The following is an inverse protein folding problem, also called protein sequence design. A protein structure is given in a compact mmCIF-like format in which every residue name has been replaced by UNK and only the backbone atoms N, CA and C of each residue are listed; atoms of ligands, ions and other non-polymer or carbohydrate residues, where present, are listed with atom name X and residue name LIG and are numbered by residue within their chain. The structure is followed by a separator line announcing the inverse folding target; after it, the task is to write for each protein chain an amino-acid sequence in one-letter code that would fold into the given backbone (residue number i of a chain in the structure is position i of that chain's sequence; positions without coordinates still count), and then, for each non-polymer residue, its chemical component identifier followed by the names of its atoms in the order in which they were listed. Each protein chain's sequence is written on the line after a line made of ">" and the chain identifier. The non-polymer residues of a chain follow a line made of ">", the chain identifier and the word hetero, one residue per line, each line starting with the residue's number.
data_IF_304160583747
#
_entry.id   IF_304160583747
#
_cell.length_a   1.000
_cell.length_b   1.000
_cell.length_c   1.000
_cell.angle_alpha   90.00
_cell.angle_beta   90.00
_cell.angle_gamma   90.00
#
_symmetry.space_group_name_H-M   'P 1'
#
loop_
_entity.id
_entity.type
_entity.pdbx_description
1 polymer ?
#
# COMPACT_ATOMS: atom_id res chain seq x y z
N UNK A 1 8.42 -8.07 -17.44
CA UNK A 1 7.80 -9.37 -17.39
C UNK A 1 6.53 -8.82 -17.76
N UNK A 2 5.53 -8.98 -18.92
CA UNK A 2 4.01 -9.12 -18.82
C UNK A 2 3.53 -9.84 -18.11
N UNK A 3 3.09 -9.15 -16.80
CA UNK A 3 2.40 -10.18 -16.06
C UNK A 3 0.90 -10.45 -17.03
N UNK A 4 0.07 -11.97 -16.67
CA UNK A 4 -0.38 -12.58 -17.00
C UNK A 4 -1.80 -11.91 -16.66
N UNK A 5 -2.98 -12.25 -17.32
CA UNK A 5 -4.57 -12.16 -16.90
C UNK A 5 -4.90 -12.24 -15.90
N UNK A 6 -4.69 -13.95 -15.48
CA UNK A 6 -4.70 -14.42 -14.68
C UNK A 6 -3.82 -14.03 -13.18
N UNK A 7 -2.71 -13.39 -13.46
CA UNK A 7 -1.54 -12.57 -12.29
C UNK A 7 -1.97 -11.32 -11.71
N UNK A 8 -2.69 -10.29 -12.66
CA UNK A 8 -3.25 -9.38 -12.63
C UNK A 8 -4.45 -9.43 -11.89
N UNK A 9 -5.54 -10.58 -12.11
CA UNK A 9 -6.63 -10.15 -11.14
C UNK A 9 -6.47 -10.56 -10.09
N UNK A 10 -5.50 -11.97 -9.79
CA UNK A 10 -5.21 -12.20 -8.50
C UNK A 10 -4.41 -11.37 -7.26
N UNK A 11 -3.64 -10.08 -8.19
CA UNK A 11 -2.98 -9.03 -7.83
C UNK A 11 -4.13 -8.03 -7.39
N UNK A 12 -5.21 -7.50 -8.19
CA UNK A 12 -6.29 -6.52 -8.12
C UNK A 12 -6.56 -7.09 -7.03
N UNK A 13 -7.36 -8.51 -6.48
CA UNK A 13 -8.04 -9.08 -5.55
C UNK A 13 -7.10 -9.00 -4.32
N UNK A 14 -5.59 -9.55 -4.35
CA UNK A 14 -4.82 -8.73 -3.19
C UNK A 14 -4.96 -7.86 -2.28
N UNK A 15 -4.89 -6.50 -3.60
CA UNK A 15 -4.89 -5.08 -3.27
C UNK A 15 -6.46 -4.78 -2.15
N UNK A 16 -7.25 -5.06 -2.94
CA UNK A 16 -8.11 -4.85 -2.31
C UNK A 16 -8.71 -5.74 -0.95
N UNK A 17 -8.07 -7.21 -0.59
CA UNK A 17 -8.20 -7.63 0.30
C UNK A 17 -6.97 -6.98 1.60
N UNK A 18 -6.22 -6.51 1.28
CA UNK A 18 -5.65 -5.94 1.76
C UNK A 18 -5.81 -4.59 2.64
N UNK A 19 -6.25 -3.97 1.12
CA UNK A 19 -7.29 -2.61 1.57
C UNK A 19 -8.21 -2.65 2.36
N UNK A 20 -8.89 -4.32 2.68
CA UNK A 20 -10.14 -4.27 3.75
C UNK A 20 -9.67 -4.26 4.80
N UNK A 21 -8.37 -5.11 4.84
CA UNK A 21 -7.51 -5.55 6.46
C UNK A 21 -7.37 -4.30 7.47
N UNK A 22 -6.31 -3.35 5.90
CA UNK A 22 -6.76 -2.05 6.57
C UNK A 22 -7.63 -0.96 7.61
N UNK A 23 -8.50 -1.37 6.91
CA UNK A 23 -9.58 -0.36 7.18
C UNK A 23 -10.83 -0.70 8.18
N UNK A 24 -10.27 -2.58 8.59
CA UNK A 24 -11.28 -3.40 9.64
C UNK A 24 -10.53 -3.44 10.73
N UNK A 25 -9.24 -4.18 9.96
CA UNK A 25 -7.95 -4.94 11.52
C UNK A 25 -7.02 -3.97 11.95
N UNK A 26 -6.74 -3.21 11.35
CA UNK A 26 -5.31 -2.71 11.52
C UNK A 26 -5.77 -1.03 11.97
N UNK A 27 -6.02 -1.29 13.17
CA UNK A 27 -6.56 -0.26 13.99
C UNK A 27 -5.79 0.70 14.13
N UNK A 28 -4.57 0.28 14.82
CA UNK A 28 -3.54 1.47 14.97
C UNK A 28 -2.87 2.05 13.49
N UNK A 29 -2.06 1.48 12.60
CA UNK A 29 -2.07 1.89 11.42
C UNK A 29 -2.91 2.80 10.78
N UNK A 30 -4.30 2.44 10.58
CA UNK A 30 -5.57 3.46 10.40
C UNK A 30 -5.63 4.61 11.20
N UNK A 31 -5.25 4.83 12.87
CA UNK A 31 -5.11 5.87 13.23
C UNK A 31 -4.32 6.47 13.05
N UNK A 32 -2.90 5.79 13.08
CA UNK A 32 -1.62 7.37 12.40
C UNK A 32 -1.54 7.10 10.91
N UNK A 33 -2.45 6.68 10.01
CA UNK A 33 -2.84 7.12 9.03
C UNK A 33 -3.74 8.82 8.84
N UNK A 34 -4.72 8.51 9.54
CA UNK A 34 -5.59 9.19 9.80
C UNK A 34 -5.18 10.44 10.51
N UNK A 35 -4.41 10.62 11.72
CA UNK A 35 -3.58 11.21 12.72
C UNK A 35 -2.25 12.20 11.84
N UNK A 36 -1.56 11.66 10.76
CA UNK A 36 -0.90 12.60 9.83
C UNK A 36 -1.72 13.48 8.40
N UNK A 37 -3.25 13.00 8.79
CA UNK A 37 -3.61 13.96 7.60
C UNK A 37 -4.38 13.26 6.57
N UNK A 38 -3.56 11.62 6.53
CA UNK A 38 -4.35 11.41 5.19
C UNK A 38 -5.60 10.83 5.04
N UNK A 39 -5.96 11.22 4.32
CA UNK A 39 -7.69 10.71 3.78
C UNK A 39 -7.36 8.93 3.47
N UNK A 40 -7.67 7.97 4.56
CA UNK A 40 -7.50 6.47 4.30
C UNK A 40 -8.47 6.00 3.35
N UNK A 41 -9.91 6.76 3.15
CA UNK A 41 -10.86 6.19 2.12
C UNK A 41 -10.07 6.77 0.85
N UNK A 42 -9.14 6.93 0.93
CA UNK A 42 -8.44 7.24 -0.43
C UNK A 42 -6.97 6.76 -0.75
N UNK A 43 -6.75 5.86 -0.01
CA UNK A 43 -5.79 5.34 0.49
C UNK A 43 -5.82 3.45 0.40
N UNK A 44 -5.14 3.41 -0.52
CA UNK A 44 -4.93 1.92 -0.86
C UNK A 44 -3.73 1.39 -0.39
N UNK A 45 -3.60 -0.01 0.69
CA UNK A 45 -2.40 -0.39 0.73
C UNK A 45 -2.45 -1.95 -0.37
N UNK A 46 -1.41 -1.14 -0.70
CA UNK A 46 -0.80 -1.74 -2.26
C UNK A 46 0.23 -2.72 -2.58
N UNK A 47 0.64 -3.36 -1.16
CA UNK A 47 1.62 -4.13 -0.91
C UNK A 47 2.09 -4.21 0.92
N UNK A 48 2.20 -5.75 1.38
CA UNK A 48 2.44 -6.07 2.61
C UNK A 48 3.57 -7.08 2.93
N UNK A 49 4.72 -6.88 3.02
CA UNK A 49 5.31 -8.01 3.42
C UNK A 49 6.27 -8.03 4.57
N UNK A 50 6.28 -9.35 5.42
CA UNK A 50 7.12 -9.80 6.15
C UNK A 50 8.41 -9.80 5.69
N UNK A 51 9.87 -9.14 6.64
CA UNK A 51 11.23 -9.63 6.56
C UNK A 51 11.48 -10.97 7.16
N UNK A 52 13.19 -11.32 7.24
CA UNK A 52 12.99 -12.38 8.12
C UNK A 52 13.41 -12.24 9.23
N UNK A 53 13.70 -10.78 9.96
CA UNK A 53 13.67 -10.21 11.17
C UNK A 53 12.30 -9.92 11.70
N UNK A 54 11.14 -10.32 11.15
CA UNK A 54 10.02 -10.28 11.84
C UNK A 54 9.42 -8.71 11.72
N UNK A 55 9.85 -7.84 10.64
CA UNK A 55 9.68 -6.47 10.70
C UNK A 55 8.90 -6.52 9.57
N UNK A 56 7.75 -6.09 9.65
CA UNK A 56 6.64 -5.64 9.01
C UNK A 56 7.00 -4.33 7.88
N UNK A 57 6.15 -4.97 6.45
CA UNK A 57 6.69 -3.65 5.68
C UNK A 57 5.48 -3.63 4.24
N UNK A 58 4.73 -2.40 4.45
CA UNK A 58 3.91 -2.08 3.37
C UNK A 58 4.23 -0.99 2.90
N UNK A 59 3.06 -0.61 1.14
CA UNK A 59 3.08 0.32 0.73
C UNK A 59 1.49 1.18 0.42
N UNK A 60 1.26 2.34 1.15
CA UNK A 60 0.34 2.93 1.03
C UNK A 60 0.68 3.61 -0.81
N UNK A 61 -0.65 4.03 -0.85
CA UNK A 61 -0.99 5.03 -2.52
C UNK A 61 -2.21 5.75 -1.81
N UNK A 62 -1.96 6.61 -2.04
CA UNK A 62 -3.14 7.80 -2.18
C UNK A 62 -3.17 8.41 -3.07
N UNK A 63 -4.53 8.06 -3.76
CA UNK A 63 -5.23 8.37 -5.03
C UNK A 63 -5.11 9.64 -5.46
N UNK A 64 -5.23 10.64 -4.79
CA UNK A 64 -6.20 12.29 -4.92
C UNK A 64 -4.43 13.04 -4.79
N UNK A 65 -3.86 12.34 -3.56
CA UNK A 65 -2.73 13.46 -3.54
C UNK A 65 -1.58 12.33 -4.35
N UNK A 66 -1.56 12.09 -5.05
CA UNK A 66 -0.78 10.68 -6.08
C UNK A 66 0.91 10.72 -4.82
N UNK A 67 1.10 10.21 -3.97
CA UNK A 67 1.90 10.29 -3.40
C UNK A 67 1.71 8.70 -2.03
N UNK A 68 3.05 8.52 -2.63
CA UNK A 68 3.08 6.65 -1.69
C UNK A 68 3.82 7.16 0.16
N UNK A 69 3.19 6.34 0.53
CA UNK A 69 3.92 5.79 2.10
C UNK A 69 4.14 4.54 2.29
N UNK A 70 5.57 4.38 2.77
CA UNK A 70 6.15 2.88 3.51
C UNK A 70 5.52 3.07 4.72
N UNK A 71 5.22 2.17 5.40
CA UNK A 71 5.28 2.02 6.59
C UNK A 71 6.02 0.91 6.96
N UNK A 72 6.51 0.88 8.14
CA UNK A 72 7.41 -0.32 8.90
C UNK A 72 6.58 -0.38 10.61
N UNK A 73 6.46 -1.63 10.58
CA UNK A 73 6.05 -2.16 11.83
C UNK A 73 7.34 -2.85 12.50
N UNK A 74 7.57 -2.61 13.70
CA UNK A 74 8.71 -3.33 14.92
C UNK A 74 8.57 -2.93 15.56
N UNK A 75 9.12 -4.40 16.62
CA UNK A 75 8.37 -3.63 18.28
C UNK A 75 7.66 -3.16 18.71
N UNK A 76 5.89 -3.18 18.37
CA UNK A 76 5.42 -2.24 18.49
C UNK A 76 5.43 -0.87 17.75
N UNK A 77 6.15 -0.34 17.13
CA UNK A 77 6.47 1.00 16.80
C UNK A 77 6.27 0.58 14.99
N UNK A 78 5.00 1.61 14.87
CA UNK A 78 4.79 1.65 12.99
C UNK A 78 5.81 3.19 12.87
N UNK A 79 6.13 3.09 11.81
CA UNK A 79 6.77 4.13 11.55
C UNK A 79 6.35 4.82 9.76
N UNK A 80 6.31 5.60 9.65
CA UNK A 80 5.92 6.46 8.10
C UNK A 80 6.75 6.96 7.39
N UNK A 81 7.16 6.71 6.37
CA UNK A 81 8.05 7.11 5.53
C UNK A 81 7.74 7.57 4.15
N UNK A 82 7.66 9.15 4.01
CA UNK A 82 7.07 9.47 2.52
C UNK A 82 7.90 9.02 1.14
N UNK A 83 7.60 8.33 0.64
CA UNK A 83 8.57 8.17 -0.75
C UNK A 83 8.20 9.22 -2.09
N UNK A 84 9.40 10.41 -2.16
CA UNK A 84 9.01 11.25 -3.42
C UNK A 84 9.23 11.38 -4.67
N UNK A 85 8.85 9.89 -4.88
CA UNK A 85 9.44 9.89 -6.62
C UNK A 85 8.27 8.94 -7.37
N UNK A 86 6.43 9.68 -6.64
CA UNK A 86 5.53 8.45 -7.05
C UNK A 86 5.03 8.98 -8.44
N UNK A 87 6.28 9.36 -9.52
CA UNK A 87 5.35 9.41 -11.53
C UNK A 87 6.28 8.58 -12.07
N UNK A 88 6.81 7.46 -11.42
CA UNK A 88 7.04 6.29 -12.56
C UNK A 88 6.45 5.38 -12.48
N UNK A 89 6.03 5.28 -13.89
CA UNK A 89 5.23 3.87 -14.08
C UNK A 89 6.47 2.84 -13.94
N UNK A 90 6.76 2.59 -12.87
CA UNK A 90 8.21 1.47 -12.88
C UNK A 90 7.57 0.32 -12.79
N UNK A 91 8.82 0.00 -13.49
CA UNK A 91 8.20 -2.19 -14.02
C UNK A 91 8.59 -2.35 -12.72
N UNK A 92 9.43 -2.19 -11.66
CA UNK A 92 9.92 -2.65 -10.57
C UNK A 92 8.63 -2.78 -9.33
N UNK A 93 7.59 -2.17 -9.51
CA UNK A 93 7.09 -2.04 -8.81
C UNK A 93 5.25 -2.52 -9.44
N UNK A 94 4.96 -3.47 -9.67
CA UNK A 94 3.65 -3.56 -10.70
C UNK A 94 2.67 -3.98 -10.17
N UNK A 95 2.89 -3.81 -8.26
CA UNK A 95 1.87 -3.84 -7.48
C UNK A 95 1.02 -2.34 -7.49
N UNK A 96 1.63 -0.95 -8.10
CA UNK A 96 1.53 -0.08 -8.04
C UNK A 96 0.92 0.80 -8.86
N UNK A 97 0.97 -0.19 -10.28
CA UNK A 97 0.70 -0.06 -11.43
C UNK A 97 -1.11 -0.60 -11.58
N UNK A 98 -1.08 -1.70 -11.35
CA UNK A 98 -2.33 -2.36 -11.04
C UNK A 98 -3.18 -1.56 -10.27
N UNK A 99 -2.86 -0.49 -8.87
CA UNK A 99 -3.54 0.08 -7.74
C UNK A 99 -3.91 1.44 -8.35
N UNK A 100 -2.84 2.04 -9.77
CA UNK A 100 -3.30 3.22 -10.57
C UNK A 100 -4.51 2.44 -11.22
N UNK A 101 -4.09 1.36 -12.34
CA UNK A 101 -5.43 0.91 -12.89
C UNK A 101 -7.08 0.59 -12.12
N UNK A 102 -6.84 0.36 -10.98
CA UNK A 102 -8.00 0.25 -9.88
C UNK A 102 -9.22 2.03 -9.75
N UNK A 103 -8.10 2.61 -9.89
CA UNK A 103 -8.40 4.08 -9.55
C UNK A 103 -9.51 4.75 -11.10
N UNK A 104 -8.52 4.49 -11.87
CA UNK A 104 -9.30 4.50 -13.63
C UNK A 104 -11.07 3.87 -14.02
#
# INVERSE_FOLDING_TARGET
>A
MEMTTEEFQNYKLEIEELTALLNNEWHDLKNLIISNNINLERTLLVGYYEDAEGKEHGLLYNKKDNFILKFEVFNNTISLTSIDHGHEESDEYPQLLVAISLAD
#
